data_IF_321837825809
#
_entry.id   IF_321837825809
#
_cell.length_a   1.000
_cell.length_b   1.000
_cell.length_c   1.000
_cell.angle_alpha   90.00
_cell.angle_beta   90.00
_cell.angle_gamma   90.00
#
_symmetry.space_group_name_H-M   'P 1'
#
loop_
_entity.id
_entity.type
_entity.pdbx_description
1 polymer ?
#
# COMPACT_ATOMS: atom_id res chain seq x y z
N UNK A 1 14.32 15.12 -6.26
CA UNK A 1 13.77 14.65 -5.19
C UNK A 1 12.92 13.38 -5.21
N UNK A 2 13.61 12.24 -4.41
CA UNK A 2 13.73 10.61 -4.51
C UNK A 2 11.91 10.57 -4.43
N UNK A 3 11.45 9.46 -4.57
CA UNK A 3 10.11 8.72 -4.71
C UNK A 3 9.67 9.01 -3.04
N UNK A 4 10.89 7.95 -2.09
CA UNK A 4 10.83 7.94 -0.52
C UNK A 4 10.76 9.19 -0.02
N UNK A 5 11.47 10.31 -0.55
CA UNK A 5 10.87 11.95 0.22
C UNK A 5 9.78 12.36 -0.07
N UNK A 6 9.13 12.10 -1.14
CA UNK A 6 8.12 12.43 -1.26
C UNK A 6 7.22 11.33 -0.47
N UNK A 7 7.24 10.19 -0.48
CA UNK A 7 6.45 9.34 0.68
C UNK A 7 6.45 9.76 1.66
N UNK A 8 7.16 10.54 2.69
CA UNK A 8 7.46 11.24 4.09
C UNK A 8 5.84 12.16 4.24
N UNK A 9 5.20 12.72 3.46
CA UNK A 9 4.34 13.85 3.12
C UNK A 9 2.82 12.57 3.69
N UNK A 10 2.72 11.87 2.71
CA UNK A 10 1.58 10.70 2.88
C UNK A 10 2.15 9.79 3.97
N UNK A 11 2.83 9.67 4.64
CA UNK A 11 3.50 8.89 5.50
C UNK A 11 3.11 9.72 7.07
N UNK A 12 3.31 10.80 7.17
CA UNK A 12 2.54 11.89 8.51
C UNK A 12 1.52 12.24 7.86
N UNK A 13 0.97 12.54 6.99
CA UNK A 13 -0.90 12.71 6.84
C UNK A 13 -1.33 11.66 7.69
N UNK A 14 -1.18 10.53 6.81
CA UNK A 14 -1.80 8.95 6.91
C UNK A 14 -1.80 8.52 9.06
N UNK A 15 -0.19 8.57 9.58
CA UNK A 15 0.06 8.21 10.94
C UNK A 15 -0.67 9.74 11.66
N UNK A 16 -1.22 11.20 10.76
CA UNK A 16 -2.48 11.73 11.67
C UNK A 16 -3.36 10.67 11.93
N UNK A 17 -4.28 10.56 10.37
CA UNK A 17 -5.06 9.56 10.65
C UNK A 17 -5.52 8.46 11.33
N UNK A 18 -4.21 7.72 11.59
CA UNK A 18 -4.13 6.22 12.64
C UNK A 18 -3.65 6.86 13.92
N UNK A 19 -2.96 8.42 14.57
CA UNK A 19 -3.10 8.42 15.61
C UNK A 19 -4.88 8.92 16.34
N UNK A 20 -5.29 9.66 15.31
CA UNK A 20 -6.85 10.28 15.57
C UNK A 20 -7.59 9.41 15.70
N UNK A 21 -7.10 8.43 14.49
CA UNK A 21 -8.41 6.69 15.03
C UNK A 21 -8.04 6.07 16.10
N UNK A 22 -6.97 5.94 16.82
CA UNK A 22 -6.40 5.29 18.24
C UNK A 22 -7.18 6.19 18.83
N UNK A 23 -7.03 7.43 19.06
CA UNK A 23 -7.74 8.45 19.96
C UNK A 23 -9.71 8.39 20.04
N UNK A 24 -10.36 8.22 18.83
CA UNK A 24 -11.13 8.03 18.83
C UNK A 24 -11.70 6.73 19.23
N UNK A 25 -10.84 5.96 19.22
CA UNK A 25 -11.07 4.49 19.70
C UNK A 25 -10.78 4.55 21.28
N UNK A 26 -10.25 4.96 21.41
CA UNK A 26 -9.28 5.20 22.98
C UNK A 26 -10.96 5.96 23.86
N UNK A 27 -11.52 7.16 23.44
CA UNK A 27 -12.33 7.68 23.80
C UNK A 27 -13.52 7.28 24.20
N UNK A 28 -14.10 6.93 22.93
CA UNK A 28 -15.53 5.98 23.14
C UNK A 28 -15.13 4.81 24.34
N UNK A 29 -14.20 3.79 24.19
CA UNK A 29 -14.13 2.96 24.97
C UNK A 29 -14.35 3.20 26.29
N UNK A 30 -13.17 4.42 26.46
CA UNK A 30 -13.09 4.68 28.01
C UNK A 30 -14.34 5.38 28.49
N UNK A 31 -14.88 6.44 27.53
CA UNK A 31 -16.53 6.84 28.19
C UNK A 31 -17.58 5.90 28.40
N UNK A 32 -17.57 4.12 27.76
CA UNK A 32 -18.41 3.37 27.45
C UNK A 32 -18.18 2.49 29.09
N UNK A 33 -17.10 2.62 29.73
CA UNK A 33 -16.89 1.65 31.26
C UNK A 33 -16.89 3.01 32.31
N UNK A 34 -17.52 2.55 33.72
CA UNK A 34 -17.13 3.44 34.70
C UNK A 34 -16.02 3.27 35.33
N UNK A 35 -15.51 1.71 35.52
CA UNK A 35 -14.23 1.51 36.45
C UNK A 35 -13.10 2.25 35.93
N UNK A 36 -12.66 2.63 37.11
CA UNK A 36 -11.23 3.45 36.81
C UNK A 36 -10.00 2.69 36.32
N UNK A 37 -9.82 1.35 36.91
CA UNK A 37 -8.84 0.42 36.42
C UNK A 37 -8.87 -0.19 34.89
N UNK A 38 -9.72 -0.01 34.00
CA UNK A 38 -10.40 -0.16 32.89
C UNK A 38 -9.81 1.10 32.05
N UNK A 39 -10.00 2.34 32.47
CA UNK A 39 -9.78 3.64 31.82
C UNK A 39 -8.62 3.79 32.09
N UNK A 40 -7.99 3.72 33.15
CA UNK A 40 -6.18 3.60 33.30
C UNK A 40 -5.89 2.71 32.52
N UNK A 41 -6.24 2.10 31.83
CA UNK A 41 -5.81 0.83 30.34
C UNK A 41 -5.33 1.56 29.34
N UNK A 42 -6.39 2.48 29.27
CA UNK A 42 -6.43 3.38 27.77
C UNK A 42 -4.89 4.49 27.77
N UNK A 43 -4.70 5.02 28.56
CA UNK A 43 -4.01 5.61 29.41
C UNK A 43 -2.16 5.42 28.10
N UNK A 44 -1.99 4.33 27.82
CA UNK A 44 -0.92 4.29 27.10
C UNK A 44 -0.87 4.67 25.81
N UNK A 45 -2.38 4.01 25.00
CA UNK A 45 -2.84 4.30 24.08
C UNK A 45 -2.84 5.51 23.63
N UNK A 46 -3.44 6.60 24.29
CA UNK A 46 -2.94 8.05 24.59
C UNK A 46 -1.81 8.52 24.05
N UNK A 47 -0.60 8.00 24.88
CA UNK A 47 0.53 8.50 24.60
C UNK A 47 1.22 7.90 23.57
N UNK A 48 0.81 6.71 23.01
CA UNK A 48 1.16 6.01 21.89
C UNK A 48 0.16 6.76 20.62
N UNK A 49 -0.71 7.35 20.81
CA UNK A 49 -1.02 8.41 19.33
C UNK A 49 -0.36 9.63 19.68
N UNK A 50 -0.05 10.25 20.76
CA UNK A 50 0.51 11.43 20.82
C UNK A 50 2.18 11.50 20.28
N UNK A 51 2.68 10.24 20.56
CA UNK A 51 3.92 9.80 19.77
C UNK A 51 4.30 10.13 18.67
N UNK A 52 3.00 9.18 17.75
CA UNK A 52 2.44 9.13 16.55
C UNK A 52 2.71 10.51 15.87
N UNK A 53 1.56 11.30 17.02
CA UNK A 53 1.19 12.49 16.22
C UNK A 53 2.83 13.61 15.78
N UNK A 54 3.39 13.48 16.66
CA UNK A 54 4.69 14.18 16.77
C UNK A 54 5.60 13.57 15.63
N UNK A 55 5.33 12.29 15.20
CA UNK A 55 6.19 11.73 14.47
C UNK A 55 5.88 12.11 13.03
N UNK A 56 4.39 11.91 12.78
CA UNK A 56 3.45 12.79 11.46
C UNK A 56 4.08 14.19 11.58
N UNK A 57 4.32 14.75 12.29
CA UNK A 57 4.39 16.39 12.17
C UNK A 57 5.65 16.35 11.40
N UNK A 58 6.88 15.53 12.14
CA UNK A 58 8.25 15.75 11.80
C UNK A 58 8.18 14.95 10.01
N UNK A 59 7.68 14.02 9.79
CA UNK A 59 7.65 13.42 8.16
C UNK A 59 7.18 14.41 7.72
N UNK A 60 6.39 15.44 7.69
CA UNK A 60 5.58 16.25 7.29
C UNK A 60 6.68 17.43 6.93
N UNK A 61 7.61 17.74 8.49
CA UNK A 61 8.34 19.13 8.09
C UNK A 61 9.23 18.71 7.47
N UNK A 62 10.38 17.56 7.62
CA UNK A 62 10.91 16.89 6.69
C UNK A 62 11.08 16.74 5.38
N UNK A 63 9.54 16.65 5.05
CA UNK A 63 9.21 16.86 3.26
C UNK A 63 9.24 18.09 3.17
N UNK A 64 8.56 18.92 3.79
CA UNK A 64 8.99 20.64 3.40
C UNK A 64 10.75 20.94 3.57
N UNK A 65 11.50 20.63 4.61
CA UNK A 65 12.74 21.23 4.37
C UNK A 65 13.52 20.68 3.13
N UNK A 66 12.91 19.29 2.58
CA UNK A 66 13.32 18.74 1.52
C UNK A 66 12.74 19.86 0.16
N UNK A 67 11.91 20.10 0.42
CA UNK A 67 10.96 20.68 -1.08
C UNK A 67 11.38 22.04 -1.01
N UNK A 68 11.45 23.13 0.11
CA UNK A 68 12.42 24.22 0.13
C UNK A 68 13.78 24.43 0.02
N UNK A 69 14.37 23.01 0.08
CA UNK A 69 16.09 23.15 0.04
C UNK A 69 16.86 23.99 1.40
N UNK A 70 16.18 24.68 2.24
CA UNK A 70 16.29 25.18 3.12
C UNK A 70 16.01 24.24 5.04
N UNK A 71 17.35 24.14 5.39
CA UNK A 71 17.06 23.51 6.48
C UNK A 71 16.40 23.96 7.70
N UNK A 72 15.65 23.60 8.62
CA UNK A 72 15.18 24.22 9.78
C UNK A 72 16.11 24.41 11.14
N UNK A 73 17.03 23.83 10.78
CA UNK A 73 18.20 23.67 11.88
C UNK A 73 19.78 23.42 10.51
N UNK A 74 19.79 25.08 10.80
CA UNK A 74 20.68 25.66 9.40
C UNK A 74 22.31 25.74 10.43
N UNK A 75 23.12 24.23 10.24
CA UNK A 75 24.40 23.88 10.20
C UNK A 75 25.14 24.53 9.32
N UNK A 76 25.75 25.53 9.76
CA UNK A 76 26.55 26.24 8.32
C UNK A 76 27.67 25.57 7.46
N UNK A 77 27.03 25.58 6.42
CA UNK A 77 28.27 24.89 5.10
C UNK A 77 28.57 23.74 5.52
N UNK A 78 27.83 23.05 6.34
CA UNK A 78 27.80 21.21 6.10
C UNK A 78 27.61 21.03 4.92
N UNK A 79 28.58 20.77 3.37
CA UNK A 79 28.51 19.81 2.54
C UNK A 79 28.82 18.00 2.71
N UNK A 80 27.30 17.72 3.42
CA UNK A 80 27.76 16.64 4.06
C UNK A 80 27.20 15.88 3.06
N UNK A 81 26.99 15.01 1.95
CA UNK A 81 26.00 14.13 1.49
C UNK A 81 25.77 13.48 1.47
N UNK A 82 23.85 13.83 2.35
CA UNK A 82 23.18 12.59 2.21
C UNK A 82 22.66 13.09 4.33
N UNK A 83 22.67 14.14 4.39
CA UNK A 83 22.66 14.42 5.77
C UNK A 83 21.03 15.46 5.70
N UNK A 84 20.26 15.87 5.28
CA UNK A 84 19.03 16.57 4.83
C UNK A 84 18.05 15.73 6.11
N UNK A 85 18.14 14.74 6.98
CA UNK A 85 16.81 14.50 8.64
C UNK A 85 17.33 14.69 9.82
N UNK A 86 18.31 15.50 9.80
CA UNK A 86 18.13 15.96 11.19
C UNK A 86 17.01 16.29 12.43
N UNK A 87 16.20 17.06 11.62
CA UNK A 87 14.77 17.15 11.98
C UNK A 87 14.15 15.95 12.22
N UNK A 88 13.99 15.19 11.27
CA UNK A 88 13.52 13.94 11.69
C UNK A 88 14.07 13.17 12.62
N UNK A 89 14.65 13.35 12.73
CA UNK A 89 15.78 12.21 13.91
C UNK A 89 15.30 13.27 15.42
N UNK A 90 15.56 14.61 15.17
CA UNK A 90 15.24 14.92 16.71
C UNK A 90 13.30 14.63 16.87
N UNK A 91 12.78 15.30 16.20
CA UNK A 91 11.24 14.76 16.24
C UNK A 91 11.22 13.05 16.89
N UNK A 92 11.81 12.48 16.23
CA UNK A 92 11.81 10.65 16.62
C UNK A 92 12.46 10.83 17.88
N UNK A 93 13.09 11.38 18.59
CA UNK A 93 13.81 11.17 19.91
C UNK A 93 12.57 12.14 20.70
N UNK A 94 11.69 12.95 20.45
CA UNK A 94 10.78 13.42 21.41
C UNK A 94 9.50 12.32 20.99
N UNK A 95 9.45 11.84 20.32
CA UNK A 95 8.44 10.59 19.92
C UNK A 95 8.53 9.02 20.85
N UNK A 96 9.78 9.03 20.58
CA UNK A 96 10.10 7.60 21.44
C UNK A 96 10.25 7.87 23.06
N UNK A 97 10.09 9.43 23.27
CA UNK A 97 9.70 9.72 25.10
C UNK A 97 8.32 9.26 24.71
N UNK A 98 7.33 9.36 24.16
CA UNK A 98 6.11 8.99 24.51
C UNK A 98 5.85 7.85 24.44
N UNK A 99 6.40 6.67 23.61
CA UNK A 99 6.44 5.28 23.49
C UNK A 99 7.12 4.61 24.55
N UNK A 100 8.13 5.15 24.96
CA UNK A 100 9.05 4.75 26.32
C UNK A 100 7.87 4.54 27.45
N UNK A 101 7.83 5.84 27.49
CA UNK A 101 6.38 5.66 28.60
C UNK A 101 4.92 4.94 28.43
N UNK A 102 4.94 4.79 27.69
CA UNK A 102 3.52 4.26 27.32
C UNK A 102 4.37 2.34 27.46
N UNK A 103 4.99 2.24 27.01
CA UNK A 103 5.44 0.73 27.03
C UNK A 103 6.33 0.30 28.71
N UNK A 104 6.63 1.84 29.17
CA UNK A 104 6.67 1.76 30.86
C UNK A 104 5.64 1.01 31.52
N UNK A 105 4.22 2.05 31.25
CA UNK A 105 2.93 1.66 31.72
C UNK A 105 2.56 -0.32 31.49
N UNK A 106 2.70 -0.06 30.37
CA UNK A 106 1.76 -1.24 29.79
C UNK A 106 3.03 -2.59 30.67
N UNK A 107 3.93 -2.47 30.67
CA UNK A 107 4.86 -3.48 31.21
C UNK A 107 4.95 -3.64 32.88
N UNK A 108 4.22 -2.80 33.43
CA UNK A 108 4.21 -2.10 35.07
C UNK A 108 5.69 -2.09 35.18
N UNK A 109 6.62 -1.67 34.75
CA UNK A 109 7.96 -1.74 35.26
C UNK A 109 8.62 -0.78 34.98
N UNK A 110 8.82 0.21 36.10
CA UNK A 110 9.12 1.59 36.03
C UNK A 110 10.80 1.42 35.51
N UNK A 111 11.42 0.81 35.56
CA UNK A 111 13.23 0.63 35.93
C UNK A 111 13.30 0.58 34.17
N UNK A 112 12.90 -0.48 33.42
CA UNK A 112 12.91 -0.47 32.20
C UNK A 112 12.64 0.73 31.64
N UNK A 113 11.68 1.38 31.97
CA UNK A 113 11.10 2.28 31.13
C UNK A 113 12.16 3.68 31.34
N UNK A 114 12.74 3.83 32.93
CA UNK A 114 13.64 4.74 33.54
C UNK A 114 15.04 4.35 32.13
N UNK A 115 15.37 3.06 31.66
CA UNK A 115 15.98 2.96 31.29
C UNK A 115 16.06 3.56 29.99
N UNK A 116 15.13 3.50 29.16
CA UNK A 116 14.80 3.57 27.97
C UNK A 116 14.80 5.31 28.11
N UNK A 117 13.97 5.78 28.85
CA UNK A 117 14.79 7.58 28.74
C UNK A 117 15.66 7.85 29.10
N UNK A 118 16.74 6.80 29.89
CA UNK A 118 18.44 7.41 30.11
C UNK A 118 18.52 7.54 28.30
N UNK A 119 18.45 6.05 27.71
CA UNK A 119 19.44 5.92 26.28
C UNK A 119 18.45 7.21 25.45
N UNK A 120 17.32 7.58 25.34
CA UNK A 120 16.68 8.67 24.65
C UNK A 120 17.71 10.07 25.03
N UNK A 121 17.92 10.04 26.19
CA UNK A 121 18.41 11.30 26.64
C UNK A 121 20.09 10.85 25.97
N UNK A 122 20.75 10.13 26.52
CA UNK A 122 22.29 9.74 25.88
C UNK A 122 22.11 10.19 23.91
N UNK A 123 20.95 9.70 23.42
CA UNK A 123 21.42 9.80 21.91
C UNK A 123 21.13 10.96 21.35
N UNK A 124 19.97 11.96 22.39
CA UNK A 124 19.80 13.45 22.25
C UNK A 124 21.26 13.58 22.46
N UNK A 125 21.71 13.74 23.62
CA UNK A 125 23.28 14.32 24.05
C UNK A 125 24.38 14.03 22.99
N UNK A 126 24.44 12.62 22.14
CA UNK A 126 25.22 12.46 21.19
C UNK A 126 24.87 13.28 19.84
N UNK A 127 23.83 13.35 19.62
CA UNK A 127 23.22 14.44 18.37
C UNK A 127 23.89 16.10 18.50
N UNK A 128 23.05 16.10 19.97
CA UNK A 128 24.22 17.35 20.21
C UNK A 128 25.60 18.05 19.62
N UNK A 129 26.26 16.99 20.85
CA UNK A 129 27.32 17.17 20.22
C UNK A 129 28.16 16.60 18.64
N UNK A 130 27.01 16.05 18.15
CA UNK A 130 27.58 15.86 17.07
C UNK A 130 27.50 17.16 16.24
N UNK A 131 26.53 17.86 16.29
CA UNK A 131 25.97 19.11 15.75
C UNK A 131 27.40 20.20 16.11
N UNK A 132 27.45 19.99 17.38
CA UNK A 132 28.83 21.30 17.70
C UNK A 132 29.59 21.05 17.07
N UNK A 133 30.83 19.97 16.50
CA UNK A 133 31.61 18.89 15.87
C UNK A 133 31.33 19.36 14.85
N UNK A 134 30.39 19.04 13.92
CA UNK A 134 30.35 19.78 12.68
C UNK A 134 30.12 21.27 11.92
N UNK A 135 29.93 21.58 13.18
CA UNK A 135 29.45 23.56 13.16
C UNK A 135 31.31 24.06 12.83
N UNK A 136 32.12 23.43 14.40
CA UNK A 136 33.40 23.69 14.08
C UNK A 136 33.90 23.37 13.11
N UNK A 137 34.02 22.02 12.69
CA UNK A 137 35.54 21.46 11.79
C UNK A 137 34.03 20.82 9.96
N UNK A 138 33.27 21.13 10.18
CA UNK A 138 32.58 21.37 8.76
C UNK A 138 32.06 19.15 8.25
N UNK A 139 33.55 18.73 8.68
CA UNK A 139 32.94 17.51 8.49
C UNK A 139 33.78 16.52 9.20
N UNK A 140 33.43 15.73 10.36
CA UNK A 140 34.57 14.93 11.57
C UNK A 140 33.58 13.21 11.64
N UNK A 141 34.46 12.33 11.28
CA UNK A 141 34.07 11.44 11.26
C UNK A 141 33.86 10.81 13.18
N UNK A 142 34.35 11.35 13.94
CA UNK A 142 33.30 11.75 15.26
C UNK A 142 32.63 11.81 15.32
N UNK A 143 32.02 13.16 14.64
CA UNK A 143 30.55 13.12 14.60
C UNK A 143 29.62 12.60 14.06
N UNK A 144 29.88 11.76 12.62
CA UNK A 144 29.43 10.50 12.36
C UNK A 144 29.24 9.39 13.14
N UNK A 145 30.58 9.41 14.04
CA UNK A 145 30.30 7.96 14.89
C UNK A 145 29.37 8.19 16.02
N UNK A 146 28.70 9.29 16.60
CA UNK A 146 27.92 10.34 17.18
C UNK A 146 26.08 9.81 16.64
N UNK A 147 26.33 9.93 15.52
CA UNK A 147 25.00 10.25 14.88
C UNK A 147 24.75 8.88 14.68
N UNK A 148 25.80 8.03 14.16
CA UNK A 148 25.57 6.67 13.83
C UNK A 148 25.22 5.69 15.21
N UNK A 149 25.80 5.94 16.54
CA UNK A 149 25.51 5.98 17.53
C UNK A 149 24.24 6.19 17.97
N UNK A 150 24.05 7.32 17.57
CA UNK A 150 22.14 7.63 18.19
C UNK A 150 21.56 6.32 17.46
N UNK A 151 21.51 6.56 16.18
CA UNK A 151 20.67 5.83 15.17
C UNK A 151 20.85 4.28 16.31
N UNK A 152 21.51 3.86 16.44
CA UNK A 152 22.01 2.38 17.09
C UNK A 152 20.69 2.28 18.29
N UNK A 153 20.77 3.59 19.01
CA UNK A 153 20.12 3.95 20.22
C UNK A 153 18.58 3.83 20.42
N UNK A 154 18.33 4.80 19.04
CA UNK A 154 16.85 4.85 18.63
C UNK A 154 16.27 3.25 17.75
N UNK A 155 16.91 2.40 17.27
CA UNK A 155 16.85 1.33 16.70
C UNK A 155 16.33 0.32 17.61
N UNK A 156 17.75 0.47 19.03
CA UNK A 156 17.08 -0.76 19.92
C UNK A 156 15.57 -0.31 20.86
N UNK A 157 14.98 0.87 21.06
CA UNK A 157 14.16 1.84 21.50
C UNK A 157 13.04 0.99 21.20
N UNK A 158 13.16 1.34 19.71
CA UNK A 158 11.86 1.01 18.63
C UNK A 158 11.65 -0.44 18.53
N UNK A 159 13.20 -1.05 18.52
CA UNK A 159 12.50 -2.69 18.46
C UNK A 159 11.95 -3.13 19.72
N UNK A 160 12.67 -2.67 20.84
CA UNK A 160 12.00 -2.73 22.28
C UNK A 160 10.42 -2.73 22.35
N UNK A 161 9.79 -1.77 21.60
CA UNK A 161 8.49 -1.38 21.79
C UNK A 161 7.65 -2.25 20.69
N UNK A 162 8.74 -2.60 19.55
CA UNK A 162 7.92 -3.16 18.26
C UNK A 162 7.43 -4.98 19.45
N UNK A 163 8.58 -5.00 20.09
CA UNK A 163 8.98 -6.59 20.90
C UNK A 163 7.58 -6.74 21.80
N UNK A 164 7.65 -5.73 22.54
CA UNK A 164 6.41 -5.28 23.07
C UNK A 164 5.15 -5.82 22.88
N UNK A 165 4.74 -5.14 21.78
CA UNK A 165 3.27 -5.41 20.79
C UNK A 165 3.42 -6.33 20.18
N UNK A 166 4.37 -7.10 19.76
CA UNK A 166 4.29 -8.01 19.11
C UNK A 166 4.33 -9.47 19.89
N UNK A 167 4.73 -9.16 21.29
CA UNK A 167 4.48 -10.42 22.11
C UNK A 167 3.14 -10.19 22.67
N UNK A 168 2.65 -8.77 22.73
CA UNK A 168 1.25 -8.75 22.86
C UNK A 168 0.29 -9.00 22.17
N UNK A 169 0.65 -9.40 21.12
CA UNK A 169 -0.67 -9.93 19.48
C UNK A 169 0.00 -11.43 19.62
N UNK A 170 0.85 -12.00 20.19
CA UNK A 170 1.14 -13.17 19.95
C UNK A 170 0.20 -14.30 20.95
N UNK A 171 -0.13 -13.40 22.18
CA UNK A 171 -0.84 -13.68 23.72
C UNK A 171 -1.93 -13.23 23.26
N UNK A 172 -2.53 -11.83 22.50
CA UNK A 172 -3.85 -11.97 22.48
C UNK A 172 -4.67 -11.91 20.85
N UNK A 173 -3.66 -12.45 19.91
CA UNK A 173 -4.72 -12.67 18.86
C UNK A 173 -4.98 -11.47 18.21
N UNK A 174 -4.69 -10.17 18.27
CA UNK A 174 -5.80 -8.89 18.38
C UNK A 174 -4.85 -8.26 16.88
N UNK A 175 -5.40 -8.02 15.98
CA UNK A 175 -5.15 -7.17 15.10
C UNK A 175 -4.23 -5.98 15.45
N UNK A 176 -4.94 -5.34 16.42
CA UNK A 176 -4.46 -3.65 16.99
C UNK A 176 -3.33 -3.73 17.21
N UNK A 177 -2.77 -4.57 18.43
CA UNK A 177 -1.36 -4.92 18.71
C UNK A 177 -0.57 -4.96 17.69
N UNK A 178 -0.86 -6.11 16.63
CA UNK A 178 0.25 -6.30 15.74
C UNK A 178 0.09 -4.97 14.87
N UNK A 179 -0.97 -4.25 14.72
CA UNK A 179 -0.47 -2.58 13.58
C UNK A 179 0.03 -2.36 14.45
N UNK A 180 -0.21 -1.95 15.83
CA UNK A 180 1.14 -1.24 16.66
C UNK A 180 2.52 -1.25 16.39
N UNK A 181 2.54 -2.89 16.73
CA UNK A 181 4.01 -3.51 16.51
C UNK A 181 4.64 -3.45 15.23
N UNK A 182 3.76 -3.60 14.09
CA UNK A 182 4.18 -3.47 12.92
C UNK A 182 5.12 -2.23 12.42
N UNK A 183 3.74 -0.77 13.01
CA UNK A 183 4.29 0.28 12.27
C UNK A 183 5.65 1.06 13.68
N UNK A 184 6.00 0.03 14.40
CA UNK A 184 7.54 0.10 15.01
C UNK A 184 8.23 -0.31 14.13
N UNK A 185 8.30 -1.26 13.99
CA UNK A 185 9.13 -2.59 13.26
C UNK A 185 9.18 -1.81 12.03
N UNK A 186 9.03 -1.07 10.95
CA UNK A 186 8.67 -0.37 9.96
C UNK A 186 9.43 0.85 10.23
N UNK A 187 8.85 1.54 11.10
CA UNK A 187 10.18 2.90 11.75
C UNK A 187 11.23 2.38 11.73
N UNK A 188 11.93 1.98 12.39
CA UNK A 188 13.08 0.60 12.85
C UNK A 188 13.79 0.80 11.08
N UNK A 189 12.80 0.16 10.15
CA UNK A 189 13.39 0.35 9.09
C UNK A 189 13.67 1.64 8.49
N UNK A 190 12.82 2.48 8.23
CA UNK A 190 12.77 4.04 7.87
C UNK A 190 13.65 5.39 8.33
N UNK A 191 14.80 4.89 9.34
CA UNK A 191 16.02 5.51 9.97
C UNK A 191 16.28 6.21 8.73
N UNK A 192 16.68 7.11 9.14
CA UNK A 192 17.32 8.38 8.00
C UNK A 192 18.96 7.67 7.67
N UNK A 193 19.22 7.49 8.42
CA UNK A 193 20.80 6.78 8.28
C UNK A 193 20.89 5.50 7.73
N UNK A 194 19.91 4.76 7.56
CA UNK A 194 19.74 3.31 6.70
C UNK A 194 19.74 4.11 5.28
N UNK A 195 19.06 4.32 4.44
CA UNK A 195 19.26 5.19 3.03
C UNK A 195 20.25 5.61 2.30
N UNK A 196 21.13 5.67 3.29
CA UNK A 196 22.63 6.63 2.81
C UNK A 196 23.50 4.87 2.34
N UNK A 197 22.79 3.66 2.97
CA UNK A 197 23.73 2.69 2.53
C UNK A 197 23.26 1.66 1.96
N UNK A 198 21.95 1.99 1.63
CA UNK A 198 20.79 0.90 1.11
C UNK A 198 20.88 0.92 -0.38
N UNK A 199 20.84 -0.02 -0.80
CA UNK A 199 20.03 0.28 -2.81
C UNK A 199 19.25 0.92 -2.30
N UNK A 200 18.24 1.59 -3.50
CA UNK A 200 17.63 2.42 -4.05
C UNK A 200 16.09 1.60 -3.64
N UNK A 201 16.34 0.28 -4.67
CA UNK A 201 15.55 -0.42 -4.62
C UNK A 201 14.62 -1.44 -3.03
N UNK A 202 15.56 -1.17 -2.29
CA UNK A 202 15.58 -1.74 -0.72
C UNK A 202 14.71 -0.70 -0.07
N UNK A 203 15.31 0.52 -0.64
CA UNK A 203 14.48 2.33 -0.23
C UNK A 203 13.32 2.10 -0.28
N UNK A 204 12.66 2.12 -1.95
CA UNK A 204 11.67 2.14 -1.79
C UNK A 204 10.40 0.74 -1.39
N UNK A 205 11.11 -0.26 -1.41
CA UNK A 205 10.27 -1.46 -0.98
C UNK A 205 10.20 -1.24 0.81
N UNK A 206 11.36 -0.61 1.74
CA UNK A 206 10.70 0.41 3.12
C UNK A 206 9.72 1.33 3.04
N UNK A 207 9.81 1.92 2.47
CA UNK A 207 8.85 3.00 2.07
C UNK A 207 7.58 2.85 1.83
N UNK A 208 7.25 1.36 0.99
CA UNK A 208 6.24 0.82 0.82
C UNK A 208 5.65 0.08 2.02
N UNK A 209 6.38 -0.27 3.12
CA UNK A 209 5.93 -1.26 3.86
C UNK A 209 5.73 0.06 5.24
N UNK A 210 6.71 0.92 5.13
CA UNK A 210 6.43 2.10 5.96
C UNK A 210 5.22 2.35 5.87
N UNK A 211 4.40 3.28 4.37
CA UNK A 211 3.00 3.79 4.31
C UNK A 211 2.02 2.56 4.82
N UNK A 212 2.38 1.13 4.76
CA UNK A 212 1.20 0.33 5.23
C UNK A 212 1.00 0.12 6.34
N UNK A 213 1.66 1.16 7.59
CA UNK A 213 1.89 0.70 9.61
C UNK A 213 0.36 1.59 9.49
N UNK A 214 0.51 3.07 9.23
CA UNK A 214 -0.55 3.88 9.36
C UNK A 214 -2.01 2.86 9.14
N UNK A 215 -1.81 2.23 7.70
CA UNK A 215 -3.29 2.31 7.18
C UNK A 215 -3.79 1.11 8.09
N UNK A 216 -3.11 -0.14 8.25
CA UNK A 216 -3.04 -0.86 9.31
C UNK A 216 -3.53 -0.79 10.65
N UNK A 217 -3.21 0.32 11.13
CA UNK A 217 -3.99 0.73 12.67
C UNK A 217 -4.90 1.52 12.36
N UNK A 218 -5.10 2.24 11.73
CA UNK A 218 -6.37 2.94 11.58
C UNK A 218 -7.26 1.77 11.01
N UNK A 219 -7.22 0.61 10.69
CA UNK A 219 -8.20 -0.05 10.32
C UNK A 219 -8.05 -1.09 11.14
N UNK A 220 -7.61 -1.59 12.02
CA UNK A 220 -7.60 -2.06 12.79
C UNK A 220 -7.92 -1.50 14.27
N UNK A 221 -8.17 -0.25 14.41
CA UNK A 221 -8.84 0.57 15.31
C UNK A 221 -10.27 0.67 15.08
N UNK A 222 -10.91 0.63 13.95
CA UNK A 222 -11.97 0.66 13.42
C UNK A 222 -12.25 -0.99 13.49
N UNK A 223 -11.79 -2.06 13.64
CA UNK A 223 -12.08 -3.38 13.71
C UNK A 223 -11.46 -4.08 14.57
N UNK A 224 -11.90 -3.37 16.43
CA UNK A 224 -10.77 -3.77 17.38
C UNK A 224 -10.87 -5.27 17.87
N UNK A 225 -12.26 -6.34 17.18
CA UNK A 225 -12.55 -7.02 17.99
C UNK A 225 -11.90 -8.58 16.69
N UNK A 226 -11.63 -7.71 15.06
CA UNK A 226 -10.41 -8.68 14.29
C UNK A 226 -9.92 -9.13 14.77
N UNK A 227 -9.16 -10.72 14.33
CA UNK A 227 -8.07 -11.31 15.26
C UNK A 227 -7.03 -11.31 13.94
N UNK A 228 -5.50 -11.44 14.32
CA UNK A 228 -4.41 -11.20 13.04
C UNK A 228 -4.81 -12.16 12.14
N UNK A 229 -5.03 -11.20 10.52
CA UNK A 229 -5.48 -11.81 9.57
C UNK A 229 -4.95 -11.22 8.31
N UNK A 230 -4.35 -12.16 7.25
CA UNK A 230 -3.54 -11.45 6.03
C UNK A 230 -5.12 -10.68 5.48
N UNK A 231 -6.03 -10.11 5.92
CA UNK A 231 -6.91 -9.06 5.51
C UNK A 231 -6.17 -7.38 6.16
N UNK A 232 -5.42 -7.39 6.64
CA UNK A 232 -4.91 -6.43 7.86
C UNK A 232 -3.45 -6.07 6.32
N UNK A 233 -2.97 -6.79 6.32
CA UNK A 233 -2.06 -6.75 5.30
C UNK A 233 -2.09 -6.38 3.85
N UNK A 234 -3.37 -6.82 3.21
CA UNK A 234 -3.69 -6.40 1.62
C UNK A 234 -4.76 -4.96 2.46
N UNK A 235 -5.27 -4.41 3.22
CA UNK A 235 -5.77 -3.27 3.30
C UNK A 235 -4.50 -2.56 3.65
N UNK A 236 -3.62 -2.42 4.15
CA UNK A 236 -2.21 -2.01 4.32
C UNK A 236 -1.99 -1.63 2.71
N UNK A 237 -1.87 -2.65 1.85
CA UNK A 237 -1.21 -2.33 0.46
C UNK A 237 -2.21 -1.41 -0.43
N UNK A 238 -3.59 -1.39 -0.24
CA UNK A 238 -4.38 -0.86 -0.81
C UNK A 238 -4.04 0.80 -0.43
N UNK A 239 -3.76 1.10 0.62
CA UNK A 239 -2.92 2.75 0.84
C UNK A 239 -1.58 2.69 -0.18
N UNK A 240 -0.58 1.83 0.65
CA UNK A 240 1.03 2.24 -0.15
C UNK A 240 1.00 1.69 -1.19
N UNK A 241 0.58 1.29 -2.02
CA UNK A 241 0.33 0.78 -3.94
C UNK A 241 0.00 2.10 -4.33
N UNK A 242 -0.89 3.25 -4.33
CA UNK A 242 -1.48 4.16 -4.77
C UNK A 242 -0.22 6.09 -4.31
N UNK A 243 0.24 5.07 -3.05
CA UNK A 243 1.05 6.46 -2.64
C UNK A 243 2.17 6.57 -3.41
N UNK A 244 2.75 5.22 -3.48
CA UNK A 244 3.73 4.96 -4.14
C UNK A 244 3.59 5.24 -5.97
N UNK A 245 2.40 4.93 -6.41
CA UNK A 245 2.27 5.65 -7.74
C UNK A 245 1.90 6.88 -7.92
N UNK A 246 1.59 8.04 -7.07
CA UNK A 246 1.54 9.38 -7.10
C UNK A 246 2.93 10.19 -6.63
N UNK A 247 3.56 9.37 -5.38
CA UNK A 247 4.99 9.79 -5.36
C UNK A 247 5.69 9.46 -6.44
N UNK A 248 5.75 8.66 -7.24
CA UNK A 248 6.58 8.28 -8.43
C UNK A 248 6.18 9.38 -9.62
N UNK A 249 5.32 9.57 -9.61
CA UNK A 249 4.82 10.59 -10.71
C UNK A 249 5.12 12.43 -9.97
N UNK A 250 5.24 12.48 -9.05
CA UNK A 250 5.85 13.38 -8.27
C UNK A 250 7.45 13.68 -8.73
N UNK A 251 7.77 12.43 -8.29
CA UNK A 251 9.44 12.18 -8.60
C UNK A 251 9.75 12.80 -10.50
N UNK A 252 9.10 11.95 -11.15
CA UNK A 252 9.54 11.99 -12.40
C UNK A 252 9.03 13.75 -13.11
N UNK A 253 8.65 14.64 -12.34
CA UNK A 253 8.60 16.20 -12.39
C UNK A 253 7.53 16.38 -13.42
N UNK A 254 6.71 15.04 -14.03
CA UNK A 254 5.43 15.43 -14.46
C UNK A 254 4.43 16.72 -13.94
N UNK A 255 4.65 17.77 -14.47
CA UNK A 255 3.74 18.98 -13.77
C UNK A 255 1.81 18.53 -14.73
N UNK A 256 1.87 17.93 -15.43
CA UNK A 256 0.64 17.80 -16.33
C UNK A 256 -0.90 17.65 -15.45
N UNK A 257 -1.47 18.61 -15.38
CA UNK A 257 -2.68 18.56 -15.12
C UNK A 257 -3.35 17.01 -15.27
N UNK A 258 -3.50 16.65 -16.40
CA UNK A 258 -4.65 15.96 -16.99
C UNK A 258 -3.43 14.29 -16.78
N UNK A 259 -2.08 14.27 -16.55
CA UNK A 259 -1.56 12.97 -16.39
C UNK A 259 -1.07 12.84 -14.94
N UNK A 260 -1.81 13.53 -13.88
CA UNK A 260 -2.01 13.90 -12.85
C UNK A 260 -3.24 13.50 -12.45
N UNK A 261 -4.62 13.68 -13.05
CA UNK A 261 -5.53 13.14 -13.21
C UNK A 261 -5.74 11.44 -13.59
N UNK A 262 -5.35 11.60 -14.75
CA UNK A 262 -5.38 10.24 -14.92
C UNK A 262 -4.73 9.08 -13.79
N UNK A 263 -3.35 9.42 -13.17
CA UNK A 263 -2.49 9.03 -12.35
C UNK A 263 -3.20 8.74 -11.30
N UNK A 264 -4.41 10.49 -11.02
CA UNK A 264 -5.00 9.16 -9.52
C UNK A 264 -5.88 8.60 -9.81
N UNK A 265 -6.61 8.46 -10.72
CA UNK A 265 -7.89 7.58 -11.05
C UNK A 265 -7.68 6.00 -11.42
N UNK A 266 -5.85 5.91 -11.55
CA UNK A 266 -5.82 4.65 -11.88
C UNK A 266 -5.16 4.47 -10.38
N UNK A 267 -4.42 4.82 -9.69
CA UNK A 267 -4.22 4.89 -8.48
C UNK A 267 -5.37 4.52 -7.45
N UNK A 268 -6.41 5.50 -7.93
CA UNK A 268 -7.92 4.77 -7.39
C UNK A 268 -8.42 3.35 -7.59
N UNK A 269 -8.13 2.87 -8.88
CA UNK A 269 -8.24 1.83 -9.22
C UNK A 269 -7.58 0.75 -8.77
N UNK A 270 -6.30 0.72 -8.47
CA UNK A 270 -5.10 -0.22 -7.98
C UNK A 270 -6.09 -0.09 -6.02
N UNK A 271 -6.11 1.05 -5.70
CA UNK A 271 -6.70 0.84 -3.96
C UNK A 271 -8.12 -0.14 -4.08
N UNK A 272 -8.89 0.16 -4.85
CA UNK A 272 -10.54 -0.78 -5.20
C UNK A 272 -9.58 -2.33 -5.10
N UNK A 273 -8.61 -2.57 -6.39
CA UNK A 273 -8.29 -3.93 -6.83
C UNK A 273 -7.96 -4.59 -5.42
N UNK A 274 -6.73 -3.76 -4.51
CA UNK A 274 -6.10 -4.53 -3.72
C UNK A 274 -7.14 -4.85 -2.38
N UNK A 275 -7.90 -3.01 -1.93
CA UNK A 275 -8.94 -3.71 -1.34
C UNK A 275 -9.85 -4.48 -1.30
N UNK A 276 -10.08 -5.00 -2.62
CA UNK A 276 -11.40 -6.13 -2.94
C UNK A 276 -10.54 -7.48 -2.69
N UNK A 277 -9.33 -7.51 -2.82
CA UNK A 277 -8.32 -8.51 -2.51
C UNK A 277 -8.50 -9.08 -1.04
N UNK A 278 -8.34 -7.71 -0.14
CA UNK A 278 -8.34 -8.00 1.28
C UNK A 278 -9.53 -8.71 1.09
N UNK A 279 -10.71 -7.80 0.74
CA UNK A 279 -12.17 -7.96 1.19
C UNK A 279 -11.80 -10.13 0.62
N UNK A 280 -12.03 -10.02 -0.03
CA UNK A 280 -12.38 -11.49 -0.65
C UNK A 280 -10.83 -12.38 0.06
N UNK A 281 -9.91 -12.21 0.41
CA UNK A 281 -9.17 -13.19 1.14
C UNK A 281 -10.53 -13.80 2.47
N UNK A 282 -10.65 -12.41 3.36
CA UNK A 282 -11.46 -12.49 4.57
C UNK A 282 -12.29 -13.41 4.69
N UNK A 283 -13.25 -13.02 3.41
CA UNK A 283 -14.15 -14.52 3.15
C UNK A 283 -13.94 -15.56 2.51
N UNK A 284 -12.86 -15.66 1.79
CA UNK A 284 -12.83 -16.88 1.64
C UNK A 284 -12.00 -18.29 2.81
N UNK A 285 -11.36 -17.14 3.61
CA UNK A 285 -10.90 -17.71 4.93
C UNK A 285 -12.03 -18.32 5.70
N UNK A 286 -13.13 -17.59 5.72
CA UNK A 286 -14.37 -17.92 6.12
C UNK A 286 -15.04 -19.32 5.93
N UNK A 287 -15.50 -19.16 4.26
CA UNK A 287 -15.92 -19.92 3.49
C UNK A 287 -15.46 -21.04 2.88
N UNK A 288 -14.10 -21.37 3.27
CA UNK A 288 -13.48 -22.21 1.88
C UNK A 288 -13.99 -22.35 0.51
N UNK A 289 -15.13 -21.41 0.10
CA UNK A 289 -15.56 -21.90 -0.99
C UNK A 289 -14.61 -21.16 -2.15
N UNK A 290 -14.19 -22.10 -2.94
CA UNK A 290 -12.42 -21.91 -4.10
C UNK A 290 -12.91 -20.89 -4.87
N UNK A 291 -14.59 -20.72 -5.86
CA UNK A 291 -14.72 -19.32 -6.29
C UNK A 291 -14.15 -18.03 -5.44
N UNK A 292 -14.51 -17.92 -4.42
CA UNK A 292 -14.37 -16.94 -3.59
C UNK A 292 -12.66 -16.59 -3.87
N UNK A 293 -11.59 -17.45 -3.41
CA UNK A 293 -10.57 -17.81 -3.45
C UNK A 293 -9.81 -17.56 -4.82
N UNK A 294 -10.70 -17.67 -6.18
CA UNK A 294 -10.54 -17.82 -7.32
C UNK A 294 -10.14 -15.80 -7.46
N UNK A 295 -11.88 -15.78 -7.67
CA UNK A 295 -11.70 -14.25 -7.46
C UNK A 295 -10.85 -13.49 -6.53
N UNK A 296 -10.02 -13.94 -5.53
CA UNK A 296 -9.20 -13.67 -4.78
C UNK A 296 -7.56 -13.13 -5.55
N UNK A 297 -7.51 -14.24 -6.11
CA UNK A 297 -6.12 -14.27 -6.97
C UNK A 297 -6.59 -13.35 -8.63
N UNK A 298 -7.92 -13.12 -8.82
CA UNK A 298 -7.94 -12.10 -9.71
C UNK A 298 -7.92 -10.82 -9.31
N UNK A 299 -8.52 -10.44 -8.48
CA UNK A 299 -7.90 -8.88 -8.24
C UNK A 299 -6.25 -9.11 -8.01
N UNK A 300 -5.69 -9.87 -7.55
CA UNK A 300 -4.26 -9.44 -7.35
C UNK A 300 -3.43 -9.66 -8.56
N UNK A 301 -4.06 -10.15 -9.94
CA UNK A 301 -3.88 -9.95 -10.96
C UNK A 301 -3.50 -8.51 -11.84
N UNK A 302 -5.51 -8.37 -11.70
CA UNK A 302 -5.98 -6.71 -11.64
C UNK A 302 -5.12 -5.80 -11.29
N UNK A 303 -4.69 -5.66 -9.88
CA UNK A 303 -3.73 -4.96 -8.85
C UNK A 303 -2.89 -4.69 -9.45
N UNK A 304 -1.76 -6.10 -10.02
CA UNK A 304 -0.26 -5.79 -10.11
C UNK A 304 -0.05 -5.61 -11.49
N UNK A 305 -1.30 -5.90 -12.66
CA UNK A 305 -1.37 -5.26 -14.02
C UNK A 305 -1.18 -3.67 -13.63
N UNK A 306 -2.00 -3.74 -13.02
CA UNK A 306 -2.48 -1.98 -13.15
C UNK A 306 -1.39 -1.37 -12.44
N UNK A 307 -0.32 -1.61 -11.21
CA UNK A 307 0.53 -0.96 -10.46
C UNK A 307 1.83 -1.09 -12.01
N UNK A 308 2.08 -2.19 -12.76
CA UNK A 308 3.57 -1.83 -13.22
C UNK A 308 2.86 -1.69 -14.80
N UNK A 309 1.73 -1.33 -15.03
CA UNK A 309 1.34 -0.60 -15.94
C UNK A 309 1.39 0.51 -15.98
N UNK A 310 0.44 1.37 -14.90
CA UNK A 310 0.95 2.51 -14.61
C UNK A 310 2.10 3.17 -14.15
N UNK A 311 3.03 2.63 -13.68
CA UNK A 311 4.46 2.90 -13.37
C UNK A 311 5.16 2.80 -14.78
N UNK A 312 5.08 2.09 -15.41
CA UNK A 312 5.63 1.63 -16.88
C UNK A 312 5.07 3.13 -17.77
N UNK A 313 4.22 3.65 -17.74
CA UNK A 313 3.62 4.98 -18.50
C UNK A 313 4.06 6.19 -17.91
N UNK A 314 4.25 6.09 -16.84
CA UNK A 314 5.20 6.98 -16.05
C UNK A 314 6.32 7.19 -16.70
N UNK A 315 7.21 6.59 -17.19
CA UNK A 315 8.36 6.39 -17.28
C UNK A 315 9.46 5.88 -15.98
N UNK A 316 8.73 5.32 -15.14
CA UNK A 316 9.21 4.70 -13.49
C UNK A 316 10.06 3.69 -13.67
N UNK A 317 9.34 2.84 -14.80
CA UNK A 317 9.94 1.69 -14.83
C UNK A 317 9.95 1.40 -16.64
N UNK A 318 11.23 1.95 -17.26
CA UNK A 318 11.47 2.29 -18.56
C UNK A 318 11.06 0.69 -19.92
N UNK A 319 10.43 1.08 -20.91
CA UNK A 319 10.86 -0.19 -22.02
C UNK A 319 9.19 -0.94 -22.25
N UNK A 320 9.59 -2.01 -22.89
CA UNK A 320 8.25 -2.80 -23.42
C UNK A 320 7.68 -3.44 -22.13
N UNK A 321 8.81 -4.11 -20.98
CA UNK A 321 8.49 -5.16 -19.78
C UNK A 321 7.23 -4.68 -19.47
N UNK A 322 6.93 -3.73 -18.95
CA UNK A 322 5.55 -3.06 -18.01
C UNK A 322 4.11 -3.57 -18.90
N UNK A 323 4.71 -3.60 -20.08
CA UNK A 323 3.11 -3.45 -20.85
C UNK A 323 2.93 -5.08 -20.97
N UNK A 324 4.25 -5.75 -21.32
CA UNK A 324 4.02 -7.29 -21.07
C UNK A 324 3.54 -7.95 -20.03
N UNK A 325 4.04 -7.29 -18.54
CA UNK A 325 3.85 -8.08 -17.38
C UNK A 325 2.35 -7.51 -17.57
N UNK A 326 1.81 -6.31 -17.24
CA UNK A 326 0.70 -5.75 -17.23
C UNK A 326 -0.86 -7.04 -17.83
N UNK A 327 -0.05 -6.74 -19.43
CA UNK A 327 -1.10 -8.23 -20.29
C UNK A 327 -0.98 -9.50 -19.41
N UNK A 328 -0.08 -9.96 -19.19
CA UNK A 328 0.16 -11.38 -18.54
C UNK A 328 -1.00 -11.43 -16.99
N UNK A 329 -0.55 -10.16 -16.09
CA UNK A 329 -1.49 -9.88 -15.44
C UNK A 329 -3.09 -10.02 -15.63
N UNK A 330 -3.37 -8.98 -16.30
CA UNK A 330 -4.87 -8.77 -16.66
C UNK A 330 -5.23 -9.97 -17.61
N UNK A 331 -4.62 -10.65 -18.23
CA UNK A 331 -5.09 -12.14 -18.98
C UNK A 331 -5.43 -12.56 -18.20
N UNK A 332 -4.68 -12.86 -17.14
CA UNK A 332 -4.49 -13.67 -15.89
C UNK A 332 -5.50 -13.40 -15.10
N UNK A 333 -6.20 -12.44 -15.09
CA UNK A 333 -7.50 -12.43 -13.91
C UNK A 333 -8.69 -12.39 -15.00
N UNK A 334 -8.73 -12.15 -16.36
CA UNK A 334 -9.76 -12.26 -16.53
C UNK A 334 -10.28 -14.02 -17.25
N UNK A 335 -8.96 -14.74 -17.27
CA UNK A 335 -9.31 -16.20 -17.33
C UNK A 335 -9.76 -16.78 -15.93
N UNK A 336 -9.30 -16.17 -14.70
CA UNK A 336 -9.65 -16.41 -13.93
C UNK A 336 -11.33 -16.21 -13.68
N UNK A 337 -11.42 -15.17 -14.11
CA UNK A 337 -13.19 -14.86 -14.10
C UNK A 337 -13.76 -15.58 -15.14
N UNK A 338 -13.37 -15.98 -15.98
CA UNK A 338 -13.95 -17.13 -16.86
C UNK A 338 -14.16 -18.49 -16.02
N UNK A 339 -12.97 -18.77 -15.34
CA UNK A 339 -13.34 -20.18 -14.46
C UNK A 339 -14.25 -20.00 -13.65
N UNK A 340 -14.14 -18.68 -12.73
CA UNK A 340 -15.23 -18.77 -11.54
C UNK A 340 -16.27 -18.72 -12.78
N UNK A 341 -16.81 -17.85 -13.52
CA UNK A 341 -18.35 -17.89 -14.29
C UNK A 341 -18.71 -19.12 -14.99
N UNK A 342 -17.73 -20.08 -15.21
CA UNK A 342 -18.26 -21.49 -15.32
C UNK A 342 -18.62 -22.03 -13.99
N UNK A 343 -17.70 -22.09 -13.41
CA UNK A 343 -18.14 -22.91 -11.90
C UNK A 343 -19.59 -22.37 -11.44
N UNK A 344 -19.80 -20.78 -11.46
CA UNK A 344 -21.36 -20.67 -11.01
C UNK A 344 -21.81 -20.76 -12.29
N UNK A 345 -21.96 -21.15 -13.46
CA UNK A 345 -22.56 -22.00 -14.60
C UNK A 345 -23.17 -23.47 -14.94
N UNK A 346 -22.46 -24.02 -12.99
CA UNK A 346 -22.45 -25.64 -13.28
C UNK A 346 -21.73 -26.34 -13.95
N UNK A 347 -21.11 -26.09 -14.68
CA UNK A 347 -20.00 -26.96 -15.97
C UNK A 347 -18.15 -27.23 -14.99
N UNK A 348 -18.43 -27.85 -14.39
CA UNK A 348 -17.03 -28.00 -13.36
C UNK A 348 -15.67 -28.57 -13.79
N UNK A 349 -16.41 -29.41 -14.91
CA UNK A 349 -15.27 -30.54 -16.13
C UNK A 349 -14.68 -29.55 -16.72
N UNK A 350 -15.20 -28.17 -17.43
CA UNK A 350 -14.64 -27.34 -17.99
C UNK A 350 -13.96 -26.24 -17.48
N UNK A 351 -13.98 -25.96 -16.28
CA UNK A 351 -13.36 -24.84 -15.55
C UNK A 351 -12.15 -24.68 -15.70
N UNK A 352 -11.40 -25.72 -15.86
CA UNK A 352 -9.48 -25.36 -16.58
C UNK A 352 -9.71 -24.63 -17.66
N UNK A 353 -10.73 -24.76 -18.54
CA UNK A 353 -10.22 -24.55 -20.31
C UNK A 353 -9.58 -23.28 -20.34
N UNK A 354 -9.92 -21.73 -19.63
CA UNK A 354 -9.77 -20.63 -19.32
C UNK A 354 -8.34 -20.45 -19.11
N UNK A 355 -7.81 -21.19 -18.40
CA UNK A 355 -6.52 -21.19 -18.11
C UNK A 355 -5.64 -21.93 -18.74
N UNK A 356 -6.19 -23.40 -19.21
CA UNK A 356 -5.57 -24.10 -20.09
C UNK A 356 -5.23 -23.24 -21.74
N UNK A 357 -5.68 -22.49 -22.16
CA UNK A 357 -5.57 -21.67 -23.37
C UNK A 357 -4.71 -20.42 -23.07
N UNK A 358 -4.49 -19.84 -21.73
CA UNK A 358 -3.99 -18.87 -21.20
C UNK A 358 -2.63 -19.08 -21.10
N UNK A 359 -2.31 -20.16 -20.48
CA UNK A 359 -1.15 -20.28 -20.40
C UNK A 359 -0.44 -20.31 -21.57
N UNK A 360 -0.12 -21.16 -22.86
CA UNK A 360 0.66 -21.04 -23.73
C UNK A 360 0.91 -19.76 -24.38
N UNK A 361 -0.42 -19.22 -24.28
CA UNK A 361 -0.21 -17.51 -25.03
C UNK A 361 0.74 -16.59 -23.51
N UNK A 362 0.74 -16.98 -22.40
CA UNK A 362 1.41 -15.95 -21.55
C UNK A 362 3.02 -16.23 -21.77
N UNK A 363 2.83 -17.67 -21.83
CA UNK A 363 4.27 -18.02 -22.04
C UNK A 363 4.84 -16.98 -23.16
N UNK A 364 4.47 -17.37 -24.36
CA UNK A 364 4.58 -16.94 -25.48
C UNK A 364 4.46 -15.19 -25.50
N UNK A 365 3.90 -14.70 -24.86
CA UNK A 365 4.30 -13.06 -23.92
C UNK A 365 5.58 -12.61 -23.68
N UNK A 366 5.95 -13.79 -22.09
CA UNK A 366 7.06 -13.77 -21.70
C UNK A 366 8.19 -14.23 -21.94
N UNK A 367 8.08 -14.52 -23.00
CA UNK A 367 9.75 -14.99 -23.92
C UNK A 367 10.16 -14.25 -24.45
N UNK A 368 9.37 -12.70 -24.37
CA UNK A 368 9.94 -11.74 -25.34
C UNK A 368 9.82 -11.63 -26.71
N UNK A 369 8.34 -11.50 -26.50
CA UNK A 369 7.96 -10.63 -27.92
C UNK A 369 8.92 -9.98 -28.57
N UNK A 370 8.70 -10.39 -29.67
CA UNK A 370 10.26 -9.53 -30.65
C UNK A 370 10.18 -8.00 -30.45
N UNK A 371 11.57 -7.68 -29.04
CA UNK A 371 11.90 -6.41 -29.27
C UNK A 371 12.30 -5.68 -30.11
N UNK A 372 11.37 -4.58 -30.28
CA UNK A 372 11.11 -3.46 -30.97
C UNK A 372 9.89 -3.06 -31.88
N UNK A 373 8.65 -4.23 -32.24
CA UNK A 373 7.50 -4.09 -31.97
C UNK A 373 6.45 -3.57 -31.60
N UNK A 374 5.84 -1.99 -31.66
CA UNK A 374 4.47 -1.65 -30.53
C UNK A 374 3.81 -3.21 -30.68
N UNK A 375 3.01 -2.54 -29.36
CA UNK A 375 1.78 -3.45 -28.86
C UNK A 375 1.18 -3.40 -29.68
N UNK A 376 0.33 -2.99 -30.76
CA UNK A 376 -0.53 -3.15 -31.70
C UNK A 376 0.18 -3.88 -32.66
N UNK A 377 1.28 -3.67 -33.27
CA UNK A 377 1.86 -4.66 -34.21
C UNK A 377 1.99 -5.72 -33.83
N UNK A 378 2.85 -5.65 -32.93
CA UNK A 378 2.72 -7.26 -32.35
C UNK A 378 1.22 -8.50 -32.08
N UNK A 379 0.07 -7.40 -31.86
CA UNK A 379 -1.75 -7.75 -31.94
C UNK A 379 -1.62 -8.22 -33.57
N UNK A 380 -1.30 -7.43 -34.45
CA UNK A 380 -1.64 -7.70 -35.37
C UNK A 380 -1.52 -8.79 -36.55
N UNK A 381 0.12 -9.24 -35.48
CA UNK A 381 0.79 -10.25 -36.39
C UNK A 381 0.57 -11.56 -35.70
N UNK A 382 -0.13 -11.76 -34.41
CA UNK A 382 -0.40 -12.63 -33.69
C UNK A 382 -1.81 -12.92 -33.49
N UNK A 383 -2.58 -12.02 -33.89
CA UNK A 383 -3.64 -12.01 -33.94
C UNK A 383 -5.07 -13.39 -33.55
N UNK A 384 -4.34 -14.15 -34.36
CA UNK A 384 -5.12 -15.74 -34.68
C UNK A 384 -4.68 -16.38 -32.97
N UNK A 385 -3.71 -16.03 -32.23
CA UNK A 385 -3.42 -16.80 -30.88
C UNK A 385 -4.33 -15.84 -29.95
N UNK A 386 -4.48 -14.73 -30.09
CA UNK A 386 -4.93 -13.81 -29.13
C UNK A 386 -6.97 -13.67 -29.35
N UNK A 387 -7.60 -14.36 -30.92
CA UNK A 387 -8.72 -14.20 -30.53
C UNK A 387 -9.22 -15.72 -30.23
N UNK A 388 -8.64 -16.83 -29.61
CA UNK A 388 -9.41 -17.49 -28.54
C UNK A 388 -9.20 -16.60 -27.31
N UNK A 389 -8.09 -16.33 -26.65
CA UNK A 389 -8.23 -14.97 -25.74
C UNK A 389 -9.15 -14.25 -25.31
N UNK A 390 -9.56 -13.63 -26.41
CA UNK A 390 -10.57 -12.44 -26.68
C UNK A 390 -12.23 -13.14 -26.16
N UNK A 391 -12.42 -14.15 -26.45
CA UNK A 391 -13.62 -14.86 -26.38
C UNK A 391 -13.68 -15.90 -24.88
N UNK A 392 -12.70 -16.09 -24.28
CA UNK A 392 -11.97 -15.90 -23.30
C UNK A 392 -12.60 -15.34 -21.86
N UNK A 393 -12.29 -13.96 -22.74
CA UNK A 393 -12.22 -12.21 -21.63
C UNK A 393 -13.79 -11.90 -21.82
N UNK A 394 -14.27 -12.31 -22.58
CA UNK A 394 -16.30 -11.80 -23.03
C UNK A 394 -16.77 -12.79 -21.98
N UNK A 395 -16.19 -14.28 -22.39
CA UNK A 395 -17.00 -16.00 -21.73
C UNK A 395 -17.89 -15.21 -20.29
N UNK A 396 -16.84 -14.87 -19.18
CA UNK A 396 -17.49 -14.70 -17.96
C UNK A 396 -18.77 -13.14 -17.75
N UNK A 397 -18.59 -11.91 -19.33
CA UNK A 397 -19.62 -11.62 -19.02
C UNK A 397 -20.86 -11.48 -19.33
N UNK A 398 -21.13 -12.98 -20.35
CA UNK A 398 -21.97 -13.28 -20.80
C UNK A 398 -22.88 -14.32 -19.72
N UNK A 399 -21.78 -14.99 -19.05
CA UNK A 399 -22.19 -16.31 -17.96
C UNK A 399 -22.87 -15.65 -16.67
N UNK A 400 -22.49 -14.72 -16.03
CA UNK A 400 -22.71 -13.56 -15.27
C UNK A 400 -24.31 -13.04 -15.49
N UNK A 401 -23.92 -12.57 -16.88
CA UNK A 401 -25.50 -11.81 -17.34
C UNK A 401 -26.44 -12.86 -16.99
N UNK A 402 -26.79 -14.04 -17.73
CA UNK A 402 -27.27 -14.96 -17.57
C UNK A 402 -27.08 -15.57 -16.27
N UNK A 403 -26.55 -15.45 -15.55
CA UNK A 403 -26.82 -15.72 -13.69
C UNK A 403 -27.69 -14.75 -13.18
N UNK A 404 -27.38 -13.60 -13.50
CA UNK A 404 -27.93 -12.26 -13.04
C UNK A 404 -29.36 -13.07 -13.32
N UNK A 405 -29.83 -13.00 -14.67
CA UNK A 405 -31.37 -13.16 -15.23
C UNK A 405 -31.85 -14.48 -14.56
N UNK A 406 -31.04 -15.37 -14.66
CA UNK A 406 -31.96 -16.22 -13.87
C UNK A 406 -32.33 -16.61 -12.34
N UNK A 407 -31.56 -15.60 -11.86
CA UNK A 407 -31.57 -14.97 -10.19
C UNK A 407 -32.53 -14.37 -10.12
N UNK A 408 -32.67 -12.87 -11.24
CA UNK A 408 -33.61 -12.10 -11.39
C UNK A 408 -34.90 -13.03 -11.21
N UNK A 409 -35.45 -14.18 -12.41
CA UNK A 409 -36.96 -14.70 -12.42
C UNK A 409 -37.23 -15.50 -11.02
N UNK A 410 -36.37 -16.17 -10.32
CA UNK A 410 -36.01 -16.89 -9.21
C UNK A 410 -36.54 -15.73 -7.60
N UNK A 411 -36.29 -14.71 -7.30
CA UNK A 411 -36.38 -13.88 -7.15
C UNK A 411 -35.40 -14.17 -5.53
N UNK A 412 -33.95 -14.44 -6.09
CA UNK A 412 -33.36 -14.97 -4.92
C UNK A 412 -32.49 -13.51 -4.66
N UNK A 413 -31.94 -13.71 -3.46
CA UNK A 413 -31.48 -12.36 -2.59
C UNK A 413 -29.61 -12.83 -3.78
N UNK A 414 -28.98 -11.25 -3.53
CA UNK A 414 -27.66 -11.27 -3.97
C UNK A 414 -27.37 -11.15 -5.61
N UNK A 415 -29.11 -11.38 -6.31
CA UNK A 415 -29.30 -11.26 -7.57
C UNK A 415 -28.29 -10.10 -8.09
N UNK A 416 -28.03 -8.82 -7.29
CA UNK A 416 -27.81 -7.77 -8.67
C UNK A 416 -26.11 -8.39 -8.80
N UNK A 417 -25.31 -8.80 -7.41
CA UNK A 417 -24.18 -9.39 -7.72
C UNK A 417 -23.22 -9.91 -9.28
N UNK A 418 -23.67 -10.51 -9.98
CA UNK A 418 -23.72 -11.28 -11.01
C UNK A 418 -23.71 -10.12 -12.22
N UNK A 419 -24.47 -9.25 -12.26
CA UNK A 419 -25.11 -7.97 -12.86
C UNK A 419 -23.88 -7.18 -12.88
N UNK A 420 -23.52 -6.91 -11.52
CA UNK A 420 -22.39 -5.57 -11.60
C UNK A 420 -21.29 -6.21 -12.06
N UNK A 421 -20.47 -7.66 -11.27
CA UNK A 421 -19.32 -8.41 -11.96
C UNK A 421 -19.55 -8.49 -13.50
N UNK A 422 -20.56 -8.30 -14.30
CA UNK A 422 -20.69 -8.41 -15.69
C UNK A 422 -20.55 -7.44 -16.15
N UNK A 423 -20.99 -6.30 -15.19
CA UNK A 423 -20.99 -4.85 -15.90
C UNK A 423 -19.58 -4.44 -15.86
N UNK A 424 -18.64 -4.98 -14.61
CA UNK A 424 -17.44 -4.61 -14.42
C UNK A 424 -16.57 -5.28 -15.17
N UNK A 425 -16.49 -6.50 -15.46
CA UNK A 425 -15.47 -6.57 -16.47
C UNK A 425 -15.67 -6.01 -18.11
N UNK A 426 -17.08 -6.31 -18.71
CA UNK A 426 -17.47 -5.52 -19.49
C UNK A 426 -16.62 -3.89 -19.84
N UNK A 427 -16.61 -3.38 -19.26
CA UNK A 427 -16.54 -1.88 -18.78
C UNK A 427 -14.53 -1.93 -18.97
N UNK A 428 -14.26 -3.06 -18.25
CA UNK A 428 -12.88 -2.88 -18.28
C UNK A 428 -12.40 -3.28 -18.92
N UNK A 429 -13.08 -4.50 -20.19
CA UNK A 429 -12.26 -5.41 -21.12
C UNK A 429 -12.96 -3.71 -22.15
N UNK A 430 -14.06 -3.45 -22.36
CA UNK A 430 -14.16 -1.81 -23.75
C UNK A 430 -13.55 -1.16 -23.28
N UNK A 431 -12.99 -0.52 -22.46
CA UNK A 431 -11.60 0.07 -21.89
C UNK A 431 -10.31 0.23 -22.06
N UNK A 432 -10.15 -0.84 -21.29
CA UNK A 432 -8.42 -0.88 -20.87
C UNK A 432 -8.05 -1.99 -22.26
N UNK A 433 -8.95 -3.00 -22.58
CA UNK A 433 -8.34 -3.55 -23.78
C UNK A 433 -8.10 -2.47 -25.23
N UNK A 434 -8.94 -2.58 -25.95
CA UNK A 434 -9.17 -1.11 -27.39
C UNK A 434 -7.84 -0.31 -26.78
N UNK A 435 -8.03 0.37 -25.84
CA UNK A 435 -7.09 1.54 -25.57
C UNK A 435 -5.53 1.39 -25.80
N UNK A 436 -5.23 0.00 -25.12
CA UNK A 436 -3.96 -0.24 -24.70
C UNK A 436 -3.36 -0.79 -25.87
N UNK A 437 -4.09 -1.72 -27.25
CA UNK A 437 -4.13 -1.60 -28.18
C UNK A 437 -3.82 -0.11 -29.36
N UNK A 438 -4.02 0.23 -29.00
CA UNK A 438 -4.14 1.80 -30.15
C UNK A 438 -2.89 2.93 -29.28
N UNK A 439 -2.35 2.16 -27.86
CA UNK A 439 -1.04 3.16 -27.15
C UNK A 439 -0.39 4.34 -27.90
N UNK A 440 0.07 3.82 -29.04
CA UNK A 440 0.82 4.34 -30.00
C UNK A 440 0.51 5.75 -30.71
N UNK A 441 -0.46 5.55 -31.32
CA UNK A 441 -2.14 6.64 -32.23
C UNK A 441 -2.51 7.57 -30.80
N UNK A 442 -2.99 7.21 -29.63
CA UNK A 442 -3.86 7.96 -28.38
C UNK A 442 -2.87 8.45 -27.80
N UNK A 443 -1.69 7.46 -27.59
CA UNK A 443 -0.57 8.28 -26.74
C UNK A 443 0.44 9.26 -27.38
N UNK A 444 0.24 9.54 -28.51
CA UNK A 444 0.66 10.46 -29.14
C UNK A 444 -0.14 11.92 -29.19
N UNK A 445 -1.18 11.62 -29.06
CA UNK A 445 -2.09 12.94 -29.04
C UNK A 445 -1.97 13.54 -27.67
N UNK A 446 -1.82 12.89 -26.58
CA UNK A 446 -2.05 12.73 -25.03
C UNK A 446 -0.82 13.20 -24.31
N UNK A 447 0.10 11.90 -24.71
CA UNK A 447 1.12 11.76 -23.81
C UNK A 447 1.25 10.51 -22.81
N UNK A 448 -0.12 10.21 -22.53
CA UNK A 448 -0.23 9.31 -21.57
C UNK A 448 -1.78 8.46 -21.73
N UNK A 449 -1.66 7.54 -21.42
CA UNK A 449 -2.43 6.44 -21.50
C UNK A 449 -3.88 6.58 -20.68
N UNK A 450 -4.79 7.27 -20.71
CA UNK A 450 -6.17 7.57 -20.59
C UNK A 450 -6.95 6.52 -19.64
N UNK A 451 -6.84 5.46 -20.28
CA UNK A 451 -7.89 4.32 -20.14
C UNK A 451 -7.41 3.73 -18.94
N UNK A 452 -6.41 4.23 -18.43
CA UNK A 452 -6.08 3.85 -16.45
C UNK A 452 -7.09 4.78 -15.85
N UNK A 453 -7.33 5.86 -16.07
CA UNK A 453 -8.43 7.15 -15.54
C UNK A 453 -9.88 6.08 -15.67
N UNK A 454 -10.19 5.56 -16.79
CA UNK A 454 -11.75 5.40 -16.88
C UNK A 454 -11.83 4.16 -16.49
N UNK A 455 -10.93 2.86 -16.24
CA UNK A 455 -11.18 2.08 -15.95
C UNK A 455 -11.14 1.51 -14.23
N UNK A 456 -11.38 2.66 -14.07
CA UNK A 456 -11.31 3.26 -12.05
C UNK A 456 -12.90 2.73 -11.73
N UNK A 457 -13.66 3.41 -12.55
CA UNK A 457 -15.08 2.95 -12.80
C UNK A 457 -15.27 1.57 -12.44
N UNK A 458 -14.97 0.85 -13.90
CA UNK A 458 -14.98 -1.12 -13.40
C UNK A 458 -14.97 -1.19 -12.25
N UNK A 459 -13.65 -0.53 -11.54
CA UNK A 459 -13.10 -1.16 -10.02
C UNK A 459 -14.34 -0.74 -8.85
N UNK A 460 -14.95 0.37 -9.19
CA UNK A 460 -16.00 0.92 -8.49
C UNK A 460 -16.88 -0.23 -8.53
N UNK A 461 -17.65 -0.63 -9.61
CA UNK A 461 -18.69 -1.74 -9.96
C UNK A 461 -18.39 -3.05 -9.18
N UNK A 462 -17.04 -3.22 -9.30
CA UNK A 462 -16.48 -4.46 -9.04
C UNK A 462 -16.70 -4.72 -7.31
N UNK A 463 -16.06 -3.38 -6.67
CA UNK A 463 -16.14 -3.60 -4.93
C UNK A 463 -17.75 -3.32 -5.17
N UNK A 464 -18.40 -2.32 -5.19
CA UNK A 464 -19.69 -2.62 -5.04
C UNK A 464 -20.39 -3.68 -5.00
N UNK A 465 -20.39 -4.69 -6.21
CA UNK A 465 -20.90 -6.00 -6.65
C UNK A 465 -20.17 -7.07 -5.46
N UNK A 466 -19.06 -6.84 -5.41
CA UNK A 466 -18.39 -8.24 -4.13
C UNK A 466 -18.75 -7.78 -2.82
N UNK A 467 -18.96 -6.64 -2.69
CA UNK A 467 -18.83 -6.11 -1.40
C UNK A 467 -20.71 -6.20 -0.82
N UNK A 468 -21.32 -6.36 -1.51
CA UNK A 468 -23.07 -6.56 -2.04
C UNK A 468 -23.54 -5.26 -1.48
N UNK A 469 -23.05 -4.24 -2.09
CA UNK A 469 -23.61 -2.92 -2.01
C UNK A 469 -24.28 -2.27 -2.62
N UNK A 470 -24.60 -3.29 -3.89
CA UNK A 470 -25.03 -2.74 -5.12
C UNK A 470 -26.77 -2.39 -4.57
N UNK A 471 -26.71 -3.76 -3.45
CA UNK A 471 -28.16 -4.30 -3.05
C UNK A 471 -29.16 -2.82 -1.89
N UNK A 472 -28.23 -1.97 -1.24
CA UNK A 472 -28.20 -1.24 -0.55
C UNK A 472 -29.31 0.04 -1.00
N UNK A 473 -29.16 0.40 -2.27
CA UNK A 473 -29.30 1.09 -3.37
C UNK A 473 -30.75 0.67 -3.89
#
# INVERSE_FOLDING_TARGET
MEVYEIAYLFLGLATLVAAGTIINYSRKRSAATTDPEIKKAFRPLYLFAIGLIIFAIGAILTYYEILVGVPFIQIPEVIVIGTNYYLLYYITLVELVFFAISAAIIMQQRIIGLFMIIMIFVAYLLMFNAIIILEASRVSSTAQSYIDFGYVLTMIIFGAVAFLFSWIAYDTRRSTSLALGYAMIVQVLAVPGLYSILAPELIIAISAFSLMGPAMIAFAFLRPDQKISGELVGYGASFAGPVLIIASLVATQTVDLLIITIVSFGALGVMLATGTTAYLYGRWRETKQMPTGLMLFGFVGFAVGQIIGLMGSIGVIPGALPGYVEIIAIGFSLSVFAVVAIFAAGYRSAGLIPLVVFIPAAIFIGQGYPQGLGIADAVLQYIWILIPLIIIFFLPVILFFRAWKSMQRTGTSGRSRPLGLAIGLLLYILIRIPLMLFEQEVGAIIGFDASYAFVSVSFIVFWLSITGRMERS
#
